data_IF_183166904048
#
_entry.id   IF_183166904048
#
_cell.length_a   1.000
_cell.length_b   1.000
_cell.length_c   1.000
_cell.angle_alpha   90.00
_cell.angle_beta   90.00
_cell.angle_gamma   90.00
#
_symmetry.space_group_name_H-M   'P 1'
#
loop_
_entity.id
_entity.type
_entity.pdbx_description
1 polymer ?
#
# COMPACT_ATOMS: atom_id res chain seq x y z
N UNK A 1 -31.00 30.99 -3.61
CA UNK A 1 -30.74 30.36 -4.54
C UNK A 1 -29.37 31.43 -4.98
N UNK A 2 -28.51 31.00 -4.77
CA UNK A 2 -27.07 30.99 -5.12
C UNK A 2 -26.16 30.09 -5.00
N UNK A 3 -26.10 29.77 -6.76
CA UNK A 3 -24.88 28.82 -6.75
C UNK A 3 -23.95 28.66 -6.67
N UNK A 4 -22.90 28.31 -5.91
CA UNK A 4 -21.44 28.43 -5.63
C UNK A 4 -20.62 27.61 -6.88
N UNK A 5 -20.44 28.45 -7.92
CA UNK A 5 -19.27 27.38 -8.94
C UNK A 5 -17.57 27.49 -8.19
N UNK A 6 -17.43 26.61 -7.87
CA UNK A 6 -16.15 26.27 -7.62
C UNK A 6 -14.64 26.95 -8.95
N UNK A 7 -14.15 27.41 -8.56
CA UNK A 7 -12.58 28.31 -9.33
C UNK A 7 -12.02 27.38 -10.27
N UNK A 8 -12.24 27.16 -12.11
CA UNK A 8 -11.38 26.86 -13.20
C UNK A 8 -10.08 27.51 -12.76
N UNK A 9 -8.90 26.82 -12.67
CA UNK A 9 -7.75 27.26 -13.08
C UNK A 9 -7.24 27.45 -14.22
N UNK A 10 -7.01 28.83 -14.38
CA UNK A 10 -6.51 28.87 -15.71
C UNK A 10 -4.89 29.50 -15.53
N UNK A 11 -4.42 28.84 -16.66
CA UNK A 11 -2.79 29.08 -16.96
C UNK A 11 -2.48 30.23 -16.98
N UNK A 12 -1.69 30.53 -15.85
CA UNK A 12 -0.58 32.11 -16.69
C UNK A 12 0.68 31.74 -17.31
N UNK A 13 0.69 32.09 -18.30
CA UNK A 13 2.36 31.91 -19.21
C UNK A 13 3.31 32.98 -19.04
N UNK A 14 4.69 32.43 -18.80
CA UNK A 14 5.81 33.26 -19.54
C UNK A 14 6.27 33.81 -18.13
N UNK A 15 7.41 33.65 -18.04
CA UNK A 15 8.77 34.31 -17.87
C UNK A 15 9.98 33.57 -18.48
N UNK A 16 10.51 34.51 -19.27
CA UNK A 16 12.28 34.37 -19.74
C UNK A 16 12.82 34.43 -18.68
N UNK A 17 14.41 33.63 -18.79
CA UNK A 17 15.91 33.69 -18.32
C UNK A 17 16.54 33.50 -18.84
N UNK A 18 17.43 34.31 -19.50
CA UNK A 18 18.48 34.55 -20.77
C UNK A 18 19.63 33.70 -19.81
N UNK A 19 20.36 33.00 -20.45
CA UNK A 19 21.05 32.50 -20.65
C UNK A 19 22.99 33.01 -19.98
N UNK A 20 23.46 32.24 -19.38
CA UNK A 20 25.03 32.45 -19.34
C UNK A 20 25.86 31.90 -18.84
N UNK A 21 27.48 31.28 -19.02
CA UNK A 21 27.52 29.86 -19.90
C UNK A 21 28.69 29.06 -18.99
N UNK A 22 28.74 27.76 -18.74
CA UNK A 22 29.92 27.22 -18.80
C UNK A 22 31.46 27.74 -18.26
N UNK A 23 32.49 27.13 -17.47
CA UNK A 23 33.48 26.35 -17.99
C UNK A 23 33.61 25.09 -17.77
N UNK A 24 34.58 24.76 -18.68
CA UNK A 24 35.03 22.94 -18.47
C UNK A 24 36.41 23.13 -17.96
N UNK A 25 36.47 22.36 -17.22
CA UNK A 25 37.98 22.37 -16.85
C UNK A 25 38.47 20.45 -17.02
N UNK A 26 39.33 20.28 -17.60
CA UNK A 26 40.06 19.24 -18.25
C UNK A 26 40.54 18.10 -17.33
N UNK A 27 40.67 17.14 -17.78
CA UNK A 27 41.54 16.18 -17.42
C UNK A 27 42.88 15.53 -16.66
N UNK A 28 43.07 14.42 -16.26
CA UNK A 28 44.04 13.39 -15.89
C UNK A 28 43.56 11.83 -15.02
N UNK A 29 44.27 11.37 -16.05
CA UNK A 29 44.57 9.88 -15.31
C UNK A 29 45.43 9.79 -14.26
N UNK A 30 44.87 8.88 -13.21
CA UNK A 30 46.18 7.70 -12.61
C UNK A 30 45.37 6.58 -12.61
N UNK A 31 46.21 5.77 -12.91
CA UNK A 31 46.05 4.02 -12.74
C UNK A 31 47.09 4.00 -11.18
N UNK A 32 46.95 3.20 -10.75
CA UNK A 32 47.15 2.27 -9.46
C UNK A 32 46.64 1.21 -9.10
N UNK A 33 46.89 -0.23 -9.65
CA UNK A 33 47.13 -1.41 -9.27
C UNK A 33 46.76 -1.98 -8.37
N UNK A 34 46.19 -3.06 -8.37
CA UNK A 34 45.66 -4.40 -7.60
C UNK A 34 47.09 -4.78 -7.01
N UNK A 35 46.66 -5.49 -5.84
CA UNK A 35 47.79 -6.69 -5.39
C UNK A 35 47.09 -7.94 -5.58
N UNK A 36 48.01 -8.94 -5.49
CA UNK A 36 47.56 -10.53 -5.58
C UNK A 36 47.29 -11.06 -4.56
N UNK A 37 46.74 -12.78 -4.99
CA UNK A 37 46.77 -13.66 -4.18
C UNK A 37 47.40 -14.21 -2.86
N UNK A 38 47.15 -14.73 -2.09
CA UNK A 38 48.11 -15.18 -1.52
C UNK A 38 47.48 -16.95 -1.04
N UNK A 39 47.10 -18.04 -2.02
CA UNK A 39 47.03 -19.62 -1.18
C UNK A 39 47.70 -20.23 0.14
N UNK A 40 47.20 -20.34 0.89
CA UNK A 40 47.43 -21.52 1.43
C UNK A 40 46.66 -22.86 2.07
N UNK A 41 46.97 -24.12 1.88
CA UNK A 41 46.92 -25.22 1.58
C UNK A 41 46.94 -25.64 3.00
N UNK A 42 46.04 -26.58 3.32
CA UNK A 42 45.77 -28.37 3.92
C UNK A 42 46.26 -28.53 5.50
N UNK A 43 45.57 -28.58 6.20
CA UNK A 43 45.85 -30.04 7.25
C UNK A 43 45.00 -30.92 7.51
N UNK A 44 44.43 -31.89 7.13
CA UNK A 44 44.02 -32.77 7.74
C UNK A 44 44.98 -33.52 8.85
N UNK A 45 43.94 -33.70 10.18
CA UNK A 45 44.30 -34.54 10.93
C UNK A 45 43.33 -35.49 11.28
N UNK A 46 43.64 -36.97 11.31
CA UNK A 46 42.72 -37.69 11.55
C UNK A 46 43.07 -38.24 12.51
N UNK A 47 41.90 -38.53 13.98
CA UNK A 47 41.56 -40.20 14.77
C UNK A 47 42.10 -40.08 16.23
N UNK A 48 41.79 -41.33 16.94
CA UNK A 48 40.58 -42.12 16.74
C UNK A 48 40.11 -42.36 18.27
N UNK A 49 38.83 -42.95 17.96
CA UNK A 49 38.11 -43.72 18.70
C UNK A 49 39.03 -44.11 19.90
N UNK A 50 38.25 -44.15 21.36
CA UNK A 50 38.29 -45.18 22.10
C UNK A 50 36.59 -45.36 23.62
N UNK A 51 36.03 -46.27 22.75
CA UNK A 51 35.04 -47.07 24.16
C UNK A 51 35.36 -47.62 25.05
N UNK A 52 35.33 -46.81 26.31
CA UNK A 52 34.47 -48.26 26.79
C UNK A 52 33.54 -47.70 28.58
N UNK A 53 32.80 -48.55 29.13
CA UNK A 53 31.80 -47.92 29.79
C UNK A 53 32.04 -48.42 31.49
N UNK A 54 31.20 -47.29 32.08
CA UNK A 54 31.08 -47.69 33.96
C UNK A 54 29.89 -47.14 33.97
N UNK A 55 29.41 -48.51 34.49
CA UNK A 55 27.74 -48.28 35.37
C UNK A 55 28.26 -48.20 36.69
N UNK A 56 27.22 -48.51 37.63
CA UNK A 56 26.20 -47.15 38.37
C UNK A 56 26.61 -46.81 39.94
N UNK A 57 26.58 -46.17 40.38
CA UNK A 57 25.72 -45.83 41.67
C UNK A 57 24.89 -44.85 41.84
N UNK A 58 23.67 -45.44 42.68
CA UNK A 58 23.09 -44.66 42.66
C UNK A 58 22.71 -43.48 43.97
N UNK A 59 22.98 -42.27 44.05
CA UNK A 59 22.50 -41.51 44.85
C UNK A 59 20.99 -41.06 44.93
N UNK A 60 19.78 -41.20 45.48
CA UNK A 60 18.65 -40.38 45.82
C UNK A 60 19.21 -39.37 46.26
N UNK A 61 18.21 -38.54 45.36
CA UNK A 61 18.76 -36.83 45.34
C UNK A 61 17.17 -36.12 45.45
N UNK A 62 16.38 -35.80 47.47
CA UNK A 62 15.38 -35.45 46.87
C UNK A 62 14.95 -34.60 45.62
N UNK A 63 14.37 -34.75 45.09
CA UNK A 63 14.06 -33.71 43.54
C UNK A 63 12.78 -32.75 44.97
N UNK A 64 12.82 -31.80 45.05
CA UNK A 64 12.06 -30.67 45.81
C UNK A 64 11.16 -30.42 44.07
N UNK A 65 10.04 -30.82 44.16
CA UNK A 65 9.00 -29.51 42.87
C UNK A 65 8.86 -28.42 43.15
N UNK A 66 9.91 -27.69 42.35
CA UNK A 66 9.44 -26.54 41.82
C UNK A 66 8.03 -26.54 40.75
N UNK A 67 7.24 -26.12 41.52
CA UNK A 67 5.84 -25.83 40.30
C UNK A 67 6.28 -24.82 39.53
N UNK A 68 6.97 -25.03 38.49
CA UNK A 68 7.01 -24.18 37.42
C UNK A 68 5.14 -23.74 37.48
N UNK A 69 4.90 -22.65 37.56
CA UNK A 69 3.82 -22.42 37.16
C UNK A 69 3.55 -21.73 35.82
N UNK A 70 3.87 -22.38 35.00
CA UNK A 70 3.36 -21.69 33.51
C UNK A 70 2.54 -20.70 33.73
N UNK A 71 3.07 -19.76 33.66
CA UNK A 71 2.32 -18.76 33.30
C UNK A 71 2.03 -18.60 32.01
N UNK A 72 0.91 -18.91 31.67
CA UNK A 72 -0.26 -19.15 30.13
C UNK A 72 0.10 -17.89 29.81
N UNK A 73 0.54 -16.96 29.42
CA UNK A 73 0.55 -16.04 28.45
C UNK A 73 -0.96 -15.94 28.02
N UNK A 74 -1.52 -14.98 28.35
CA UNK A 74 -2.96 -15.02 28.23
C UNK A 74 -2.95 -14.36 26.68
N UNK A 75 -3.43 -14.60 25.58
CA UNK A 75 -2.96 -14.23 23.98
C UNK A 75 -3.61 -12.45 24.61
N UNK A 76 -2.53 -11.57 23.83
CA UNK A 76 -2.94 -10.26 23.39
C UNK A 76 -4.54 -9.97 23.28
N UNK A 77 -5.34 -9.23 24.42
CA UNK A 77 -6.34 -9.06 23.96
C UNK A 77 -6.46 -8.40 22.67
N UNK A 78 -7.61 -8.87 21.66
CA UNK A 78 -7.42 -8.23 20.34
C UNK A 78 -8.24 -6.68 20.41
N UNK A 79 -7.59 -5.95 19.60
CA UNK A 79 -7.91 -4.19 19.91
C UNK A 79 -9.11 -4.26 18.54
N UNK A 80 -10.01 -3.91 18.73
CA UNK A 80 -11.39 -3.21 18.38
C UNK A 80 -11.08 -1.70 17.71
N UNK A 81 -11.50 -1.55 16.45
CA UNK A 81 -10.80 -0.71 15.63
C UNK A 81 -12.38 -0.20 15.11
N UNK A 82 -12.54 0.96 14.65
CA UNK A 82 -13.90 1.15 13.92
C UNK A 82 -13.01 2.45 12.80
N UNK A 83 -13.06 2.38 11.34
CA UNK A 83 -12.93 2.65 10.16
C UNK A 83 -14.02 3.06 9.61
N UNK A 84 -14.86 4.52 10.13
CA UNK A 84 -16.33 5.05 9.23
C UNK A 84 -15.73 5.37 7.91
N UNK A 85 -16.32 5.12 7.27
CA UNK A 85 -16.31 5.29 5.54
C UNK A 85 -17.60 5.84 5.25
N UNK A 86 -17.91 6.98 4.12
CA UNK A 86 -18.45 7.36 3.17
C UNK A 86 -18.18 7.83 2.15
N UNK A 87 -19.50 7.51 0.81
CA UNK A 87 -19.24 8.62 -0.63
C UNK A 87 -18.46 9.61 -0.32
N UNK A 88 -17.39 9.01 -1.17
CA UNK A 88 -16.20 10.34 -1.47
C UNK A 88 -15.17 9.66 -0.47
N UNK A 89 -15.24 8.79 0.32
CA UNK A 89 -13.89 8.64 0.89
C UNK A 89 -12.81 8.10 0.20
N UNK A 90 -11.21 8.69 0.54
CA UNK A 90 -10.43 8.42 -0.08
C UNK A 90 -9.77 6.79 0.25
N UNK A 91 -9.94 6.40 -0.95
CA UNK A 91 -9.66 4.59 -1.10
C UNK A 91 -8.51 4.39 -0.48
N UNK A 92 -7.50 4.52 -0.83
CA UNK A 92 -5.59 4.30 -0.10
C UNK A 92 -5.77 4.54 1.23
N UNK A 93 -6.57 5.58 1.38
CA UNK A 93 -6.46 5.80 3.06
C UNK A 93 -7.07 4.70 3.86
N UNK A 94 -8.05 4.62 3.83
CA UNK A 94 -9.22 3.58 4.44
C UNK A 94 -8.89 2.57 3.83
N UNK A 95 -8.48 1.83 3.14
CA UNK A 95 -7.94 0.49 3.02
C UNK A 95 -6.71 -0.05 3.36
N UNK A 96 -5.61 1.02 3.03
CA UNK A 96 -4.62 0.75 3.80
C UNK A 96 -4.33 0.90 5.50
N UNK A 97 -5.47 1.85 6.32
CA UNK A 97 -5.22 1.82 7.58
C UNK A 97 -5.93 0.36 7.64
N UNK A 98 -7.00 -0.02 7.41
CA UNK A 98 -7.50 -1.31 7.71
C UNK A 98 -6.59 -2.49 7.17
N UNK A 99 -6.17 -2.58 6.09
CA UNK A 99 -5.15 -3.74 6.51
C UNK A 99 -4.30 -3.75 6.90
N UNK A 100 -3.29 -2.76 7.20
CA UNK A 100 -2.08 -2.75 8.58
C UNK A 100 -2.61 -2.93 9.59
N UNK A 101 -4.07 -2.59 10.21
CA UNK A 101 -4.82 -2.81 10.98
C UNK A 101 -4.97 -4.56 11.34
N UNK A 102 -5.53 -5.07 10.31
CA UNK A 102 -5.69 -6.58 10.25
C UNK A 102 -4.18 -7.36 10.04
N UNK A 103 -3.28 -6.70 9.84
CA UNK A 103 -2.07 -7.29 9.62
C UNK A 103 -1.52 -7.52 11.37
N UNK A 104 -1.53 -6.33 11.86
CA UNK A 104 -1.39 -6.61 13.26
C UNK A 104 -2.17 -7.54 14.31
N UNK A 105 -3.09 -7.68 13.37
CA UNK A 105 -4.05 -8.79 14.64
C UNK A 105 -4.67 -7.80 15.64
N UNK A 106 -5.82 -6.57 14.65
CA UNK A 106 -6.88 -5.89 15.19
C UNK A 106 -7.98 -6.57 14.59
N UNK A 107 -9.38 -6.37 15.95
CA UNK A 107 -10.75 -6.44 14.95
C UNK A 107 -11.02 -5.28 14.66
N UNK A 108 -10.91 -5.02 12.84
CA UNK A 108 -11.17 -4.17 12.13
C UNK A 108 -12.61 -4.11 11.46
N UNK A 109 -13.72 -3.31 12.27
CA UNK A 109 -15.16 -3.20 11.41
C UNK A 109 -14.72 -1.48 10.31
N UNK A 110 -14.96 -1.98 9.18
CA UNK A 110 -15.16 -0.83 7.93
C UNK A 110 -16.63 -0.07 8.43
N UNK A 111 -17.46 0.57 8.62
CA UNK A 111 -18.23 1.01 9.12
C UNK A 111 -19.52 2.06 8.13
N UNK A 112 -19.77 2.00 7.67
CA UNK A 112 -20.84 2.85 6.46
C UNK A 112 -21.64 4.12 6.91
N UNK A 113 -21.23 5.35 7.32
CA UNK A 113 -22.25 6.35 7.52
C UNK A 113 -23.71 6.71 6.42
N UNK A 114 -23.23 5.90 5.06
CA UNK A 114 -24.72 6.25 4.80
C UNK A 114 -25.66 4.86 4.87
N UNK A 115 -26.89 5.43 4.29
CA UNK A 115 -28.12 4.32 4.52
C UNK A 115 -27.77 2.85 4.10
N UNK A 116 -26.81 2.57 3.10
CA UNK A 116 -25.84 1.21 2.40
C UNK A 116 -24.79 0.80 3.13
N UNK A 117 -24.45 -0.45 3.02
CA UNK A 117 -23.33 -0.64 3.57
C UNK A 117 -22.01 -0.86 2.12
N UNK A 118 -22.28 -0.61 0.76
CA UNK A 118 -21.90 -0.27 -0.22
C UNK A 118 -21.28 1.55 -0.48
N UNK A 119 -20.35 1.88 -0.45
CA UNK A 119 -19.48 3.01 -0.79
C UNK A 119 -19.43 3.17 -1.75
N UNK A 120 -19.60 4.46 -2.49
CA UNK A 120 -19.08 4.92 -3.75
C UNK A 120 -17.78 5.95 -3.15
N UNK A 121 -16.16 5.13 -3.16
CA UNK A 121 -15.14 5.88 -2.58
C UNK A 121 -14.62 6.80 -3.97
N UNK A 122 -13.74 7.67 -3.72
CA UNK A 122 -12.96 8.49 -4.52
C UNK A 122 -12.53 7.90 -5.74
N UNK A 123 -12.61 8.35 -6.79
CA UNK A 123 -11.86 7.52 -8.36
C UNK A 123 -12.63 6.31 -8.65
N UNK A 124 -14.09 6.25 -8.21
CA UNK A 124 -14.77 5.21 -8.76
C UNK A 124 -14.67 3.99 -8.44
N UNK A 125 -13.69 3.96 -6.97
CA UNK A 125 -13.46 2.76 -6.08
C UNK A 125 -15.07 2.24 -5.46
N UNK A 126 -15.38 0.90 -5.33
CA UNK A 126 -16.28 0.92 -4.51
C UNK A 126 -16.11 -0.74 -3.26
N UNK A 127 -16.55 0.43 -2.51
CA UNK A 127 -16.13 -0.77 -1.12
C UNK A 127 -17.31 -1.05 -0.45
N UNK A 128 -17.37 -2.34 0.11
CA UNK A 128 -18.77 -2.45 0.73
C UNK A 128 -18.08 -2.74 2.48
N UNK A 129 -18.74 -2.20 3.24
CA UNK A 129 -18.52 -1.61 4.55
C UNK A 129 -19.57 -2.93 5.15
N UNK A 130 -18.26 -3.67 6.44
CA UNK A 130 -18.81 -4.35 7.79
C UNK A 130 -20.19 -4.33 7.87
N UNK A 131 -20.43 -2.85 8.26
CA UNK A 131 -21.78 -2.45 9.49
C UNK A 131 -22.18 -1.21 9.02
N UNK A 132 -23.17 -0.45 9.04
CA UNK A 132 -23.56 0.65 9.33
C UNK A 132 -23.20 1.35 10.78
N UNK A 133 -22.28 2.34 10.60
CA UNK A 133 -22.32 3.33 11.89
C UNK A 133 -23.19 3.34 13.36
N UNK A 134 -24.74 3.25 12.68
CA UNK A 134 -25.72 3.47 13.17
C UNK A 134 -25.75 2.03 14.34
N UNK A 135 -25.36 0.75 13.78
CA UNK A 135 -25.34 -0.31 14.41
C UNK A 135 -24.18 -0.40 15.58
N UNK A 136 -22.71 0.11 15.19
CA UNK A 136 -21.83 0.47 15.91
C UNK A 136 -21.83 1.48 17.22
N UNK A 137 -23.15 1.89 17.39
CA UNK A 137 -23.40 2.27 18.73
C UNK A 137 -23.42 2.36 20.19
N UNK A 138 -23.43 1.12 20.32
CA UNK A 138 -23.33 0.01 21.68
C UNK A 138 -21.55 -0.26 21.81
N UNK A 139 -20.90 -0.36 20.56
CA UNK A 139 -19.91 -0.99 20.62
C UNK A 139 -18.64 0.05 21.43
N UNK A 140 -17.30 -0.97 22.16
CA UNK A 140 -15.93 -0.30 22.54
C UNK A 140 -15.33 -0.53 21.82
N UNK A 141 -14.15 0.40 21.24
CA UNK A 141 -13.32 0.51 20.42
C UNK A 141 -12.15 0.94 21.44
N UNK A 142 -11.25 0.63 20.52
CA UNK A 142 -9.71 1.02 21.25
C UNK A 142 -9.15 2.40 20.63
N UNK A 143 -9.49 1.98 18.87
CA UNK A 143 -9.49 3.08 18.23
C UNK A 143 -10.41 3.35 17.36
N UNK A 144 -10.50 4.63 17.48
CA UNK A 144 -11.87 4.99 15.76
C UNK A 144 -10.64 6.04 14.57
N UNK A 145 -10.28 5.46 13.49
CA UNK A 145 -10.05 6.21 12.66
C UNK A 145 -10.46 6.71 11.54
N UNK A 146 -10.15 8.16 11.07
CA UNK A 146 -11.18 8.87 10.49
C UNK A 146 -10.24 8.51 8.82
N UNK A 147 -10.88 8.17 7.45
CA UNK A 147 -9.69 8.41 6.56
C UNK A 147 -10.56 9.88 5.70
N UNK A 148 -9.61 9.93 5.06
CA UNK A 148 -10.33 11.71 4.31
C UNK A 148 -10.70 10.82 2.94
N UNK A 149 -10.13 12.47 2.16
CA UNK A 149 -11.02 12.52 0.96
C UNK A 149 -12.21 13.38 0.90
N UNK A 150 -12.71 14.13 0.18
CA UNK A 150 -13.66 15.16 -0.17
C UNK A 150 -14.82 14.84 -1.31
N UNK A 151 -15.97 14.01 -1.48
CA UNK A 151 -17.19 15.20 0.06
C UNK A 151 -17.12 14.34 1.17
N UNK A 152 -16.32 13.08 0.80
CA UNK A 152 -16.33 11.87 2.55
C UNK A 152 -16.19 12.81 3.66
N UNK A 153 -15.21 13.25 3.83
CA UNK A 153 -14.87 13.97 5.14
C UNK A 153 -15.73 15.02 5.70
N UNK A 154 -16.53 15.22 4.78
CA UNK A 154 -17.80 16.40 5.39
C UNK A 154 -19.14 15.42 5.30
N UNK A 155 -18.95 14.05 4.76
CA UNK A 155 -20.56 13.44 5.22
C UNK A 155 -19.99 13.09 6.42
N UNK A 156 -18.95 12.40 6.68
CA UNK A 156 -18.14 12.01 8.37
C UNK A 156 -18.54 12.75 9.57
N UNK A 157 -18.32 14.50 9.09
CA UNK A 157 -18.45 15.38 10.09
C UNK A 157 -20.25 15.97 10.37
N UNK A 158 -20.40 15.45 9.64
CA UNK A 158 -22.06 16.01 9.30
C UNK A 158 -22.85 14.46 9.76
N UNK A 159 -22.07 13.71 10.21
CA UNK A 159 -22.49 12.13 10.85
C UNK A 159 -22.37 12.37 12.14
N UNK A 160 -24.02 12.74 13.05
CA UNK A 160 -24.55 13.08 14.21
C UNK A 160 -24.22 11.91 15.15
N UNK A 161 -24.61 10.46 14.79
CA UNK A 161 -23.60 9.64 15.56
C UNK A 161 -22.30 9.66 15.75
N UNK A 162 -21.75 9.51 14.26
CA UNK A 162 -20.22 9.47 14.29
C UNK A 162 -19.34 10.24 15.38
N UNK A 163 -20.00 11.94 15.43
CA UNK A 163 -19.79 12.64 16.33
C UNK A 163 -19.74 12.54 17.58
N UNK A 164 -21.16 11.98 18.30
CA UNK A 164 -21.33 11.08 19.44
C UNK A 164 -20.71 10.74 19.91
N UNK A 165 -20.06 9.61 19.04
CA UNK A 165 -19.12 8.05 19.44
C UNK A 165 -17.54 8.72 19.49
N UNK A 166 -17.83 9.30 18.46
CA UNK A 166 -15.74 9.59 18.93
C UNK A 166 -15.52 10.70 20.19
N UNK A 167 -16.89 11.74 20.47
CA UNK A 167 -16.20 12.64 21.53
C UNK A 167 -16.42 11.92 22.74
N UNK A 168 -17.74 10.77 22.77
CA UNK A 168 -17.69 10.04 24.19
C UNK A 168 -16.39 9.05 24.00
N UNK A 169 -15.88 8.58 23.23
CA UNK A 169 -14.62 7.72 23.08
C UNK A 169 -13.80 8.53 23.30
N UNK A 170 -12.87 9.79 22.64
CA UNK A 170 -12.19 10.67 23.06
C UNK A 170 -12.59 11.00 24.70
N UNK A 171 -13.53 11.42 24.97
CA UNK A 171 -13.39 11.92 26.53
C UNK A 171 -13.59 10.52 27.80
N UNK A 172 -13.43 9.57 27.11
CA UNK A 172 -12.98 8.16 27.98
C UNK A 172 -11.51 7.90 27.76
N UNK A 173 -10.61 8.86 26.73
CA UNK A 173 -9.34 8.58 26.92
C UNK A 173 -8.57 7.68 25.31
N UNK A 174 -10.26 7.48 24.80
CA UNK A 174 -9.62 6.37 24.10
C UNK A 174 -8.08 6.55 22.58
N UNK A 175 -7.79 6.24 22.00
CA UNK A 175 -7.19 6.48 20.58
C UNK A 175 -8.11 6.79 19.40
N UNK A 176 -7.50 8.23 18.85
CA UNK A 176 -7.86 8.54 18.04
C UNK A 176 -7.16 9.48 16.76
N UNK A 177 -7.88 9.00 15.51
CA UNK A 177 -6.88 9.17 14.34
C UNK A 177 -7.97 9.96 13.23
N UNK A 178 -7.05 10.55 12.67
CA UNK A 178 -7.85 11.21 10.98
C UNK A 178 -6.15 11.44 10.18
N UNK A 179 -6.31 11.09 8.58
CA UNK A 179 -5.98 11.62 7.39
C UNK A 179 -6.10 12.19 6.66
N UNK A 180 -5.51 13.50 5.90
CA UNK A 180 -5.65 14.04 4.90
C UNK A 180 -6.85 15.20 5.34
N UNK A 181 -7.83 15.62 4.71
CA UNK A 181 -8.90 16.43 4.82
C UNK A 181 -9.12 16.21 6.44
N UNK A 182 -9.55 15.11 6.67
CA UNK A 182 -10.50 14.60 8.17
C UNK A 182 -9.68 15.34 9.13
N UNK A 183 -8.41 15.36 9.69
CA UNK A 183 -7.83 16.06 10.41
C UNK A 183 -8.61 17.67 11.08
N UNK A 184 -8.75 18.32 10.11
CA UNK A 184 -8.94 19.72 9.56
C UNK A 184 -10.83 20.02 9.38
N UNK A 185 -11.63 19.47 8.41
CA UNK A 185 -12.47 18.91 8.58
C UNK A 185 -13.73 18.33 9.72
N UNK A 186 -13.03 17.04 10.00
CA UNK A 186 -13.84 16.50 10.79
C UNK A 186 -13.38 16.67 12.23
N UNK A 187 -12.11 16.01 12.70
CA UNK A 187 -11.56 16.98 14.12
C UNK A 187 -12.03 17.57 15.10
N UNK A 188 -11.37 19.12 13.39
CA UNK A 188 -11.16 20.43 13.99
C UNK A 188 -12.25 21.45 14.14
N UNK A 189 -13.17 20.78 13.73
CA UNK A 189 -14.59 20.78 13.64
C UNK A 189 -15.33 20.47 14.74
N UNK A 190 -14.88 19.47 15.45
CA UNK A 190 -15.58 19.02 16.65
C UNK A 190 -14.65 19.43 17.66
N UNK A 191 -13.84 19.94 17.71
CA UNK A 191 -13.05 20.39 18.61
C UNK A 191 -12.09 19.63 19.30
N UNK A 192 -11.79 18.81 18.52
CA UNK A 192 -10.95 17.78 18.94
C UNK A 192 -9.49 17.92 19.32
N UNK A 193 -9.04 18.82 18.45
CA UNK A 193 -7.85 19.18 17.95
C UNK A 193 -7.17 20.53 19.17
N UNK A 194 -7.96 20.76 19.67
CA UNK A 194 -7.79 21.97 20.68
C UNK A 194 -6.94 21.89 21.76
N UNK A 195 -5.58 22.78 21.50
CA UNK A 195 -4.27 22.95 22.01
C UNK A 195 -3.42 21.37 21.87
N UNK A 196 -3.82 20.70 20.89
CA UNK A 196 -2.61 19.76 20.26
C UNK A 196 -1.45 20.24 19.00
N UNK A 197 -0.41 19.69 18.75
CA UNK A 197 -0.15 19.47 17.53
C UNK A 197 -0.97 18.44 16.40
N UNK A 198 -1.13 19.31 15.06
CA UNK A 198 -1.70 17.99 14.30
C UNK A 198 -1.36 18.83 12.90
N UNK A 199 -1.61 17.60 12.29
CA UNK A 199 -1.03 17.67 10.27
C UNK A 199 -2.52 17.21 9.42
N UNK A 200 -2.59 17.68 8.55
CA UNK A 200 -3.53 17.45 7.31
C UNK A 200 -2.68 17.51 5.84
N UNK A 201 -3.90 17.44 5.62
CA UNK A 201 -3.12 17.35 3.46
C UNK A 201 -3.01 18.80 3.33
N UNK A 202 -2.17 19.11 2.67
CA UNK A 202 -0.93 20.48 2.36
C UNK A 202 -2.41 21.79 2.36
N UNK A 203 -3.33 21.54 1.54
CA UNK A 203 -4.24 22.66 1.50
C UNK A 203 -5.54 22.68 2.09
N UNK A 204 -5.17 21.92 3.09
CA UNK A 204 -5.94 22.19 4.57
C UNK A 204 -5.73 22.62 5.33
N UNK A 205 -4.03 22.69 5.26
CA UNK A 205 -3.53 23.08 6.92
C UNK A 205 -3.70 24.96 6.86
N UNK A 206 -4.42 25.50 6.25
CA UNK A 206 -5.08 26.62 6.77
C UNK A 206 -6.30 26.96 7.33
N UNK A 207 -6.88 25.61 7.51
CA UNK A 207 -8.27 25.18 7.56
C UNK A 207 -8.28 25.01 9.13
N UNK A 208 -6.93 23.79 9.89
CA UNK A 208 -6.98 24.15 10.90
C UNK A 208 -7.26 24.94 12.04
N UNK A 209 -8.03 24.37 13.41
CA UNK A 209 -8.60 25.93 14.23
C UNK A 209 -7.29 26.09 14.86
N UNK A 210 -7.22 27.83 15.47
CA UNK A 210 -6.33 28.80 15.52
C UNK A 210 -5.51 28.31 16.96
N UNK A 211 -6.50 27.12 17.58
CA UNK A 211 -5.83 26.69 18.52
C UNK A 211 -5.09 25.56 18.50
N UNK A 212 -5.06 24.71 17.74
CA UNK A 212 -4.25 24.12 16.72
C UNK A 212 -2.81 24.54 16.37
N UNK A 213 -1.76 23.49 16.93
CA UNK A 213 -0.64 23.68 16.51
C UNK A 213 -0.56 22.82 15.25
N UNK A 214 -0.18 23.98 14.32
CA UNK A 214 0.14 23.33 12.64
C UNK A 214 1.32 22.28 12.19
N UNK A 215 1.63 21.24 11.96
CA UNK A 215 2.90 20.56 11.96
C UNK A 215 2.99 19.93 10.36
N UNK A 216 4.04 20.07 9.30
CA UNK A 216 4.11 19.70 8.96
C UNK A 216 4.72 18.13 8.61
N UNK A 217 5.06 17.46 8.97
CA UNK A 217 5.11 16.15 9.67
C UNK A 217 4.26 15.54 9.10
N UNK A 218 5.09 14.16 8.54
CA UNK A 218 3.96 13.31 7.37
C UNK A 218 2.81 12.14 8.37
N UNK A 219 3.35 12.23 9.78
CA UNK A 219 2.65 11.83 11.09
C UNK A 219 2.68 12.14 12.05
N UNK A 220 1.72 12.92 12.28
CA UNK A 220 1.87 13.51 13.80
C UNK A 220 0.96 12.78 14.90
N UNK A 221 1.81 12.37 16.07
CA UNK A 221 1.21 11.69 17.12
C UNK A 221 1.17 13.27 18.58
N UNK A 222 -0.03 13.44 19.09
CA UNK A 222 0.31 13.86 20.26
C UNK A 222 -0.62 13.62 21.20
N UNK A 223 -0.71 13.27 22.32
CA UNK A 223 -1.11 12.34 23.24
C UNK A 223 -1.86 11.32 22.56
N UNK A 224 -3.85 11.41 22.84
CA UNK A 224 -3.85 10.46 21.79
C UNK A 224 -4.43 10.40 20.50
N UNK A 225 -4.37 11.62 20.31
CA UNK A 225 -4.58 11.93 18.72
C UNK A 225 -3.42 11.36 17.89
N UNK A 226 -4.12 11.03 16.72
CA UNK A 226 -2.82 10.94 15.45
C UNK A 226 -3.08 11.15 14.19
N UNK A 227 -2.62 12.19 13.74
CA UNK A 227 -3.06 12.66 12.31
C UNK A 227 -1.73 12.79 11.03
N UNK A 228 -2.23 12.43 9.50
CA UNK A 228 -1.07 12.50 8.81
C UNK A 228 -1.79 13.13 7.53
N UNK A 229 -0.64 13.52 6.14
CA UNK A 229 -1.24 14.27 5.47
C UNK A 229 -2.06 13.60 4.17
N UNK A 230 -1.81 12.36 3.71
CA UNK A 230 -2.73 11.68 2.91
C UNK A 230 -2.19 10.85 1.78
N UNK A 231 -3.07 10.18 1.12
CA UNK A 231 -2.72 8.96 1.07
C UNK A 231 -0.94 8.30 0.38
N UNK A 232 -0.32 9.08 0.38
CA UNK A 232 0.84 8.68 0.09
C UNK A 232 1.90 8.85 1.56
N UNK A 233 1.11 8.79 2.93
CA UNK A 233 1.65 8.50 3.56
C UNK A 233 0.87 7.75 4.94
N UNK A 234 -0.48 7.06 4.52
CA UNK A 234 -1.32 6.43 4.64
C UNK A 234 -0.51 4.96 5.61
N UNK A 235 0.54 4.65 4.83
CA UNK A 235 1.11 3.34 5.12
C UNK A 235 1.82 3.46 6.81
N UNK A 236 2.92 4.87 6.72
CA UNK A 236 3.45 5.21 8.12
C UNK A 236 2.28 5.58 8.86
N UNK A 237 1.27 6.22 8.86
CA UNK A 237 -0.05 6.62 9.47
C UNK A 237 -0.70 5.46 10.01
N UNK A 238 -0.51 4.54 9.27
CA UNK A 238 -1.38 3.30 10.15
C UNK A 238 -0.42 2.14 11.00
N UNK A 239 1.12 2.41 10.24
CA UNK A 239 2.07 1.81 11.35
C UNK A 239 2.16 2.63 12.71
N UNK A 240 1.98 3.93 12.57
CA UNK A 240 2.21 4.53 13.78
C UNK A 240 0.92 3.95 14.49
N UNK A 241 -0.21 3.46 14.14
CA UNK A 241 -1.55 3.67 14.92
C UNK A 241 -1.10 2.03 15.43
N UNK A 242 -0.47 1.28 14.26
CA UNK A 242 0.04 0.22 15.30
C UNK A 242 1.14 -0.25 16.34
N UNK A 243 2.17 1.17 16.59
CA UNK A 243 2.80 1.21 17.04
C UNK A 243 2.08 1.57 18.66
N UNK A 244 1.36 2.55 18.46
CA UNK A 244 0.18 3.17 19.74
C UNK A 244 -1.00 2.19 20.46
N UNK A 245 -1.00 0.96 19.58
CA UNK A 245 -1.86 0.10 20.23
C UNK A 245 -1.38 -1.14 20.43
N UNK A 246 0.05 -1.68 20.20
CA UNK A 246 0.70 -2.50 20.41
C UNK A 246 2.05 -2.64 20.81
N UNK A 247 2.63 -1.45 20.65
CA UNK A 247 3.79 -1.00 20.45
C UNK A 247 4.87 -1.50 19.74
N UNK A 248 6.42 -0.81 19.45
CA UNK A 248 7.11 -0.35 18.00
C UNK A 248 7.89 -2.33 17.45
N UNK A 249 7.80 -2.80 18.58
CA UNK A 249 8.03 -4.02 17.98
C UNK A 249 6.85 -4.64 17.24
N UNK A 250 5.79 -4.46 17.13
CA UNK A 250 4.43 -4.99 16.66
C UNK A 250 4.43 -4.54 15.38
N UNK A 251 4.81 -2.99 15.90
CA UNK A 251 4.71 -1.79 14.06
C UNK A 251 5.82 -2.44 13.38
N UNK A 252 7.30 -3.17 13.19
CA UNK A 252 8.43 -3.28 12.93
C UNK A 252 7.69 -5.00 12.17
N UNK A 253 7.48 -5.88 12.93
CA UNK A 253 7.19 -7.11 12.95
C UNK A 253 5.69 -7.11 11.45
N UNK A 254 5.26 -6.26 11.68
CA UNK A 254 4.40 -5.62 10.43
C UNK A 254 4.67 -5.20 9.35
N UNK A 255 5.33 -4.08 9.58
CA UNK A 255 6.27 -3.30 8.14
C UNK A 255 7.14 -4.39 7.30
N UNK A 256 7.79 -5.06 8.34
CA UNK A 256 9.14 -6.21 7.74
C UNK A 256 8.55 -6.70 6.41
N UNK A 257 7.51 -7.62 5.87
CA UNK A 257 7.05 -8.02 5.21
C UNK A 257 6.58 -7.31 3.76
N UNK A 258 5.95 -5.85 3.98
CA UNK A 258 5.23 -4.98 3.25
C UNK A 258 6.36 -4.44 2.39
N UNK A 259 7.11 -4.60 2.20
CA UNK A 259 8.55 -4.41 1.40
C UNK A 259 8.78 -2.56 1.92
N UNK A 260 8.57 -1.65 2.37
CA UNK A 260 8.49 -0.71 3.08
C UNK A 260 9.74 0.22 2.21
N UNK A 261 9.46 1.29 1.95
CA UNK A 261 10.06 2.29 1.37
C UNK A 261 11.22 2.71 2.15
N UNK A 262 12.68 3.01 1.91
CA UNK A 262 13.61 3.09 2.82
C UNK A 262 13.33 4.67 3.37
N UNK A 263 12.92 5.18 2.15
CA UNK A 263 13.40 7.19 2.32
C UNK A 263 12.02 7.31 1.74
N UNK A 264 11.25 7.93 3.04
CA UNK A 264 10.30 8.77 2.15
C UNK A 264 10.67 10.42 1.68
N UNK A 265 9.13 10.97 1.22
CA UNK A 265 9.79 11.81 0.46
C UNK A 265 10.57 12.22 -0.56
N UNK A 266 11.16 11.15 -0.72
CA UNK A 266 12.30 11.29 -2.23
C UNK A 266 11.66 10.77 -3.66
N UNK A 267 11.84 11.32 -5.03
CA UNK A 267 11.54 10.95 -6.09
C UNK A 267 11.27 9.29 -6.32
N UNK A 268 10.49 9.07 -7.10
CA UNK A 268 9.98 7.43 -7.25
C UNK A 268 11.52 7.26 -8.34
N UNK A 269 11.81 5.81 -8.71
CA UNK A 269 12.82 4.96 -9.34
C UNK A 269 12.27 3.97 -10.05
N UNK A 270 12.54 3.37 -11.17
CA UNK A 270 12.35 2.60 -12.03
C UNK A 270 13.86 1.65 -12.34
N UNK A 271 14.03 0.68 -12.71
CA UNK A 271 14.86 0.08 -13.29
C UNK A 271 14.18 -0.32 -14.96
N UNK A 272 14.45 0.15 -16.09
CA UNK A 272 14.66 -0.17 -17.33
C UNK A 272 15.31 -0.53 -18.09
N UNK A 273 14.74 -1.59 -18.73
CA UNK A 273 15.72 -2.62 -19.47
C UNK A 273 14.81 -2.59 -21.02
N UNK A 274 15.19 -2.95 -21.75
CA UNK A 274 15.12 -3.30 -23.07
C UNK A 274 13.81 -1.85 -23.54
N UNK A 275 14.51 -0.49 -23.65
CA UNK A 275 13.59 0.37 -23.46
C UNK A 275 12.68 0.11 -24.49
N UNK A 276 11.08 0.70 -24.59
CA UNK A 276 10.10 0.51 -25.31
C UNK A 276 9.12 1.76 -25.27
N UNK A 277 8.73 2.67 -26.22
CA UNK A 277 8.06 3.83 -25.97
C UNK A 277 6.33 3.00 -25.98
N UNK A 278 5.91 3.10 -24.56
CA UNK A 278 4.30 2.76 -24.39
C UNK A 278 3.61 4.00 -24.72
N UNK A 279 3.15 3.86 -26.12
CA UNK A 279 2.23 4.84 -26.58
C UNK A 279 0.92 4.37 -26.73
N UNK A 280 0.14 5.29 -26.38
CA UNK A 280 -1.53 5.21 -26.51
C UNK A 280 -1.83 6.01 -27.49
N UNK A 281 -2.67 6.16 -28.71
CA UNK A 281 -2.85 7.03 -29.62
C UNK A 281 -4.20 7.93 -28.99
N UNK A 282 -4.75 7.34 -27.89
CA UNK A 282 -6.33 7.83 -27.40
C UNK A 282 -5.87 7.77 -25.67
N UNK A 283 -6.74 7.85 -24.82
CA UNK A 283 -6.62 7.70 -23.26
C UNK A 283 -6.34 6.26 -23.39
N UNK A 284 -5.27 5.63 -22.51
CA UNK A 284 -4.64 4.43 -22.29
C UNK A 284 -5.68 3.76 -21.24
N UNK A 285 -5.95 2.64 -22.10
CA UNK A 285 -7.18 1.22 -21.84
C UNK A 285 -6.33 0.65 -21.10
N UNK A 286 -6.60 0.53 -19.43
CA UNK A 286 -5.96 -0.08 -18.73
C UNK A 286 -7.15 -1.40 -17.77
N UNK A 287 -6.73 -2.47 -18.11
CA UNK A 287 -7.18 -3.96 -17.65
C UNK A 287 -6.41 -3.74 -16.26
N UNK A 288 -7.31 -4.10 -15.17
CA UNK A 288 -6.81 -4.57 -13.67
C UNK A 288 -7.48 -5.94 -13.15
N UNK A 289 -6.98 -7.06 -13.48
CA UNK A 289 -7.57 -8.58 -12.80
C UNK A 289 -8.27 -8.31 -11.33
N UNK A 290 -9.44 -8.68 -10.94
CA UNK A 290 -9.76 -8.65 -9.39
C UNK A 290 -9.94 -10.06 -8.97
N UNK A 291 -9.63 -10.52 -7.93
CA UNK A 291 -10.02 -12.76 -7.66
C UNK A 291 -10.32 -12.34 -5.98
N UNK A 292 -11.07 -13.02 -4.99
CA UNK A 292 -10.78 -13.31 -4.08
C UNK A 292 -9.60 -13.86 -3.35
N UNK A 293 -9.43 -13.23 -2.81
CA UNK A 293 -7.49 -13.14 -2.10
C UNK A 293 -6.57 -12.38 -2.77
N UNK A 294 -6.93 -11.12 -3.66
CA UNK A 294 -5.75 -10.36 -3.89
C UNK A 294 -5.31 -9.25 -2.77
N UNK A 295 -4.50 -8.73 -3.21
CA UNK A 295 -4.13 -7.66 -1.79
C UNK A 295 -4.63 -6.82 -2.04
N UNK A 296 -4.96 -6.46 -0.97
CA UNK A 296 -6.01 -5.10 -0.57
C UNK A 296 -5.16 -3.67 -1.20
N UNK A 297 -4.05 -3.52 -0.27
CA UNK A 297 -3.23 -1.99 -1.13
C UNK A 297 -2.44 -2.29 -2.17
N UNK A 298 -2.38 -3.12 -2.82
CA UNK A 298 -2.18 -3.00 -4.24
C UNK A 298 -3.05 -2.99 -4.97
N UNK A 299 -3.96 -3.69 -4.99
CA UNK A 299 -5.17 -3.61 -5.77
C UNK A 299 -5.56 -1.58 -6.06
N UNK A 300 -6.14 -1.18 -4.70
CA UNK A 300 -6.71 -0.22 -4.45
C UNK A 300 -5.63 1.08 -5.58
N UNK A 301 -4.29 1.05 -4.67
CA UNK A 301 -3.19 2.18 -4.99
C UNK A 301 -3.11 2.21 -6.63
N UNK A 302 -3.05 1.03 -7.30
CA UNK A 302 -2.93 0.68 -8.44
C UNK A 302 -4.29 1.12 -9.38
N UNK A 303 -5.28 0.75 -8.95
CA UNK A 303 -6.27 1.72 -9.67
C UNK A 303 -6.38 3.19 -9.55
N UNK A 304 -6.59 3.60 -7.98
CA UNK A 304 -6.35 5.09 -7.47
C UNK A 304 -5.53 6.14 -8.51
N UNK A 305 -4.10 5.42 -8.54
CA UNK A 305 -3.31 6.45 -8.99
C UNK A 305 -3.17 6.20 -10.88
N UNK A 306 -3.76 5.43 -11.01
CA UNK A 306 -3.94 5.33 -13.02
C UNK A 306 -4.83 6.05 -13.00
N UNK A 307 -6.47 5.95 -12.44
CA UNK A 307 -7.35 7.16 -12.35
C UNK A 307 -7.39 8.56 -12.04
N UNK A 308 -6.37 8.99 -11.23
CA UNK A 308 -5.89 9.92 -10.61
C UNK A 308 -5.39 10.45 -12.14
N UNK A 309 -4.68 10.09 -12.77
CA UNK A 309 -3.84 10.05 -14.20
C UNK A 309 -4.37 10.15 -15.52
N UNK A 310 -6.04 10.11 -14.82
CA UNK A 310 -7.38 10.09 -16.02
C UNK A 310 -6.79 8.51 -17.23
N UNK A 311 -6.25 8.03 -16.76
CA UNK A 311 -6.35 6.44 -17.53
C UNK A 311 -7.83 6.05 -17.66
N UNK A 312 -8.44 5.70 -18.49
CA UNK A 312 -9.19 4.74 -18.32
C UNK A 312 -9.06 3.24 -17.59
N UNK A 313 -9.92 3.33 -16.98
CA UNK A 313 -9.48 1.81 -15.55
C UNK A 313 -10.54 0.87 -15.49
N UNK A 314 -10.38 -0.44 -16.11
CA UNK A 314 -11.52 -1.26 -16.23
C UNK A 314 -10.81 -2.92 -14.95
N UNK A 315 -11.68 -2.88 -13.91
CA UNK A 315 -11.41 -3.50 -12.95
C UNK A 315 -12.83 -4.28 -13.26
N UNK A 316 -11.69 -5.70 -13.78
CA UNK A 316 -12.62 -7.04 -14.02
C UNK A 316 -12.40 -8.12 -12.52
N UNK A 317 -13.62 -8.33 -12.47
CA UNK A 317 -13.52 -10.00 -11.66
C UNK A 317 -13.65 -10.95 -12.42
N UNK A 318 -12.80 -11.74 -12.29
CA UNK A 318 -12.02 -13.12 -12.52
C UNK A 318 -13.31 -14.31 -11.66
N UNK A 319 -13.76 -13.74 -10.58
CA UNK A 319 -15.14 -14.53 -9.99
C UNK A 319 -16.30 -14.87 -10.86
N UNK A 320 -17.48 -15.41 -10.52
CA UNK A 320 -18.59 -15.20 -10.89
C UNK A 320 -19.75 -13.92 -10.15
N UNK A 321 -19.12 -13.35 -9.56
CA UNK A 321 -19.74 -12.01 -8.83
C UNK A 321 -18.69 -10.89 -9.27
N UNK A 322 -19.64 -9.48 -9.16
CA UNK A 322 -18.71 -8.66 -8.92
C UNK A 322 -17.79 -8.03 -7.83
N UNK A 323 -18.56 -8.40 -6.40
CA UNK A 323 -17.87 -8.70 -5.14
C UNK A 323 -16.67 -9.32 -4.75
N UNK A 324 -15.51 -8.93 -4.52
CA UNK A 324 -14.56 -9.80 -4.26
C UNK A 324 -14.24 -9.40 -2.98
N UNK A 325 -13.74 -10.36 -2.08
CA UNK A 325 -13.16 -10.37 -0.75
C UNK A 325 -11.34 -10.42 -1.21
N UNK A 326 -10.97 -9.56 -0.60
CA UNK A 326 -9.77 -9.32 -0.22
C UNK A 326 -8.50 -9.96 0.79
N UNK A 327 -7.36 -10.62 0.51
CA UNK A 327 -7.00 -10.65 1.60
C UNK A 327 -6.75 -10.55 3.11
N UNK A 328 -7.00 -9.29 3.16
CA UNK A 328 -7.64 -8.70 4.20
C UNK A 328 -8.56 -8.54 5.15
N UNK A 329 -9.51 -9.38 4.24
CA UNK A 329 -11.04 -9.23 4.36
C UNK A 329 -11.48 -7.56 3.85
N UNK A 330 -11.20 -6.75 2.84
CA UNK A 330 -11.61 -5.54 1.89
C UNK A 330 -12.18 -6.09 1.23
N UNK A 331 -13.88 -5.45 1.37
CA UNK A 331 -14.62 -6.23 0.05
C UNK A 331 -14.65 -5.22 -0.79
N UNK A 332 -14.31 -5.16 -2.09
CA UNK A 332 -14.19 -4.29 -3.40
C UNK A 332 -15.30 -5.10 -4.61
N UNK A 333 -15.69 -3.89 -5.19
CA UNK A 333 -16.97 -4.60 -6.30
C UNK A 333 -16.18 -3.82 -7.44
N UNK A 334 -15.57 -4.73 -8.09
CA UNK A 334 -15.51 -4.77 -9.78
C UNK A 334 -16.69 -4.43 -10.65
N UNK A 335 -16.06 -3.42 -11.49
CA UNK A 335 -16.61 -2.66 -12.82
C UNK A 335 -17.31 -3.49 -13.48
N UNK A 336 -16.91 -4.40 -13.78
CA UNK A 336 -17.52 -5.62 -14.79
C UNK A 336 -17.24 -6.97 -14.71
N UNK A 337 -17.83 -8.15 -14.88
CA UNK A 337 -17.33 -9.47 -14.84
C UNK A 337 -15.79 -9.52 -16.39
N UNK A 338 -15.25 -10.82 -15.76
CA UNK A 338 -14.07 -10.99 -17.04
C UNK A 338 -14.70 -10.97 -18.50
N UNK A 339 -15.72 -12.04 -18.64
CA UNK A 339 -15.91 -11.99 -19.78
C UNK A 339 -16.51 -10.73 -20.66
N UNK A 340 -17.23 -9.50 -19.73
CA UNK A 340 -17.23 -8.74 -20.59
C UNK A 340 -16.13 -7.62 -20.76
N UNK A 341 -15.05 -7.88 -19.68
CA UNK A 341 -13.74 -6.91 -19.75
C UNK A 341 -13.02 -7.53 -21.00
N UNK A 342 -13.38 -8.88 -21.51
CA UNK A 342 -12.24 -9.45 -22.42
C UNK A 342 -13.16 -9.79 -23.84
N UNK A 343 -14.19 -8.63 -23.87
CA UNK A 343 -14.84 -8.42 -25.35
C UNK A 343 -14.09 -7.26 -25.51
N UNK A 344 -13.21 -6.19 -24.51
CA UNK A 344 -12.81 -5.02 -24.83
C UNK A 344 -11.26 -5.04 -25.33
N UNK A 345 -10.31 -3.95 -26.15
CA UNK A 345 -9.43 -4.11 -25.91
C UNK A 345 -8.58 -3.38 -25.17
N UNK A 346 -7.35 -3.49 -24.34
CA UNK A 346 -6.45 -2.80 -23.40
C UNK A 346 -5.11 -2.37 -23.94
N UNK A 347 -4.86 -1.48 -23.66
CA UNK A 347 -3.11 -1.06 -23.92
C UNK A 347 -2.58 -1.79 -22.73
N UNK A 348 -2.95 -1.74 -21.42
CA UNK A 348 -2.12 -2.26 -20.71
C UNK A 348 -3.12 -3.61 -19.78
N UNK A 349 -2.44 -4.71 -18.91
CA UNK A 349 -3.28 -5.51 -18.26
C UNK A 349 -2.06 -5.58 -16.68
N UNK A 350 -3.05 -5.88 -15.99
CA UNK A 350 -2.76 -5.54 -14.35
C UNK A 350 -2.51 -6.34 -13.78
N UNK A 351 -1.94 -7.16 -12.87
CA UNK A 351 -2.37 -8.08 -11.96
C UNK A 351 -1.60 -7.80 -10.66
N UNK A 352 -2.47 -7.50 -9.73
CA UNK A 352 -2.00 -7.02 -8.61
C UNK A 352 -1.32 -8.68 -7.80
N UNK A 353 -1.24 -8.57 -7.00
CA UNK A 353 -0.67 -9.46 -6.00
C UNK A 353 -1.78 -10.47 -4.83
N UNK A 354 -1.19 -10.81 -3.87
CA UNK A 354 -2.38 -11.51 -2.94
C UNK A 354 -1.57 -13.28 -2.90
N UNK A 355 -1.62 -13.91 -2.44
CA UNK A 355 -1.13 -15.90 -2.41
C UNK A 355 -2.36 -16.13 -3.11
N UNK A 356 -3.82 -15.97 -2.47
CA UNK A 356 -4.60 -17.02 -3.11
C UNK A 356 -5.13 -16.19 -4.30
N UNK A 357 -5.09 -15.04 -4.36
CA UNK A 357 -5.63 -13.77 -5.84
C UNK A 357 -4.79 -14.53 -6.68
N UNK A 358 -3.86 -14.15 -6.16
CA UNK A 358 -2.39 -14.40 -7.69
C UNK A 358 -2.48 -16.24 -7.96
N UNK A 359 -3.25 -17.11 -7.06
CA UNK A 359 -2.96 -18.67 -7.41
C UNK A 359 -4.20 -18.65 -8.21
N UNK A 360 -5.45 -18.09 -8.11
CA UNK A 360 -6.52 -17.63 -8.74
C UNK A 360 -6.34 -17.32 -10.06
N UNK A 361 -5.80 -16.17 -10.49
CA UNK A 361 -5.41 -15.73 -11.78
C UNK A 361 -4.24 -16.55 -12.68
N UNK A 362 -3.49 -17.57 -11.59
CA UNK A 362 -2.48 -18.43 -12.31
C UNK A 362 -3.67 -19.89 -12.96
N UNK A 363 -4.68 -20.19 -12.33
CA UNK A 363 -5.45 -21.30 -12.82
C UNK A 363 -6.81 -20.48 -13.72
N UNK A 364 -6.95 -19.80 -13.87
CA UNK A 364 -8.01 -18.91 -14.87
C UNK A 364 -7.05 -18.89 -16.09
N UNK A 365 -7.60 -20.14 -17.24
CA UNK A 365 -7.29 -20.51 -18.06
C UNK A 365 -7.41 -19.12 -18.80
N UNK A 366 -8.91 -18.59 -18.96
CA UNK A 366 -9.14 -16.94 -19.71
C UNK A 366 -8.38 -16.08 -19.49
N UNK A 367 -7.89 -15.64 -18.51
CA UNK A 367 -7.22 -15.02 -18.00
C UNK A 367 -5.46 -15.22 -18.74
N UNK A 368 -4.89 -16.10 -18.20
CA UNK A 368 -3.96 -16.79 -19.13
C UNK A 368 -3.96 -16.58 -20.47
N UNK A 369 -4.54 -16.88 -21.18
CA UNK A 369 -5.06 -16.71 -22.60
C UNK A 369 -5.02 -15.02 -23.26
N UNK A 370 -5.55 -14.64 -22.38
CA UNK A 370 -6.14 -13.25 -22.43
C UNK A 370 -4.10 -12.25 -22.50
N UNK A 371 -3.50 -12.54 -20.99
CA UNK A 371 -2.32 -12.36 -21.02
C UNK A 371 -1.23 -12.80 -22.14
N UNK A 372 -1.33 -13.81 -22.68
CA UNK A 372 -0.34 -14.19 -23.80
C UNK A 372 -0.73 -14.01 -24.98
N UNK A 373 -2.06 -13.23 -25.19
CA UNK A 373 -2.76 -12.54 -26.56
C UNK A 373 -1.91 -11.08 -26.59
N UNK A 374 -1.65 -10.74 -25.02
CA UNK A 374 -1.59 -9.21 -25.05
C UNK A 374 -0.47 -9.26 -25.13
N UNK A 375 0.52 -10.55 -24.72
CA UNK A 375 2.00 -10.21 -24.62
C UNK A 375 2.73 -10.41 -26.28
N UNK A 376 1.99 -11.54 -27.00
CA UNK A 376 2.59 -11.66 -28.47
C UNK A 376 1.69 -10.25 -28.84
N UNK A 377 0.57 -9.81 -28.78
CA UNK A 377 0.60 -8.28 -29.69
C UNK A 377 1.52 -7.99 -29.37
N UNK A 378 2.87 -7.34 -28.68
CA UNK A 378 3.22 -6.58 -28.20
C UNK A 378 2.75 -5.25 -27.07
N UNK A 379 1.81 -5.95 -26.96
CA UNK A 379 1.09 -4.55 -25.65
C UNK A 379 1.75 -5.01 -24.38
N UNK A 380 1.21 -4.30 -23.53
CA UNK A 380 1.62 -4.04 -22.12
C UNK A 380 1.09 -4.69 -21.00
N UNK A 381 1.76 -5.42 -20.17
CA UNK A 381 1.64 -6.22 -19.41
C UNK A 381 2.54 -5.78 -18.17
N UNK A 382 1.90 -5.90 -16.75
CA UNK A 382 2.55 -6.26 -15.75
C UNK A 382 1.50 -6.87 -15.04
N UNK A 383 3.04 -6.97 -14.07
CA UNK A 383 1.80 -7.70 -11.89
C UNK A 383 3.24 -7.42 -11.21
N UNK A 384 2.48 -7.16 -9.86
CA UNK A 384 3.07 -6.55 -8.70
C UNK A 384 3.30 -8.15 -7.79
N UNK A 385 3.89 -7.97 -6.68
CA UNK A 385 3.95 -9.03 -5.58
C UNK A 385 4.30 -10.27 -5.90
N UNK A 386 3.16 -11.53 -5.91
CA UNK A 386 3.57 -12.62 -5.70
C UNK A 386 2.82 -13.17 -7.55
N UNK A 387 2.42 -12.08 -8.09
CA UNK A 387 2.12 -12.38 -9.54
C UNK A 387 2.71 -12.32 -10.55
N UNK A 388 4.10 -11.88 -9.92
CA UNK A 388 5.63 -12.06 -11.62
C UNK A 388 5.41 -13.46 -11.57
N UNK A 389 6.04 -14.44 -10.25
CA UNK A 389 6.71 -15.46 -10.16
C UNK A 389 5.19 -16.60 -10.41
N UNK A 390 4.30 -16.74 -9.98
CA UNK A 390 3.03 -17.50 -9.25
C UNK A 390 2.20 -17.40 -10.78
N UNK A 391 2.12 -16.45 -11.46
CA UNK A 391 1.22 -16.45 -13.06
C UNK A 391 2.37 -15.83 -14.00
N UNK A 392 3.19 -15.27 -14.17
CA UNK A 392 3.67 -14.41 -15.24
C UNK A 392 4.82 -15.49 -16.01
N UNK A 393 5.64 -16.11 -15.08
CA UNK A 393 6.40 -16.65 -14.86
C UNK A 393 5.98 -18.59 -15.49
N UNK A 394 5.18 -18.80 -14.01
CA UNK A 394 4.85 -20.00 -14.35
C UNK A 394 4.02 -20.65 -16.03
N UNK A 395 3.21 -19.37 -16.68
CA UNK A 395 3.00 -19.26 -17.76
C UNK A 395 3.91 -18.94 -18.70
N UNK A 396 4.79 -18.99 -18.83
CA UNK A 396 5.95 -18.82 -19.54
C UNK A 396 6.15 -16.94 -20.10
N UNK A 397 5.65 -16.36 -19.39
CA UNK A 397 5.31 -14.77 -20.15
C UNK A 397 6.45 -14.06 -19.47
N UNK A 398 7.67 -14.53 -18.79
CA UNK A 398 8.85 -13.89 -18.21
C UNK A 398 9.53 -15.13 -19.62
N UNK A 399 9.77 -15.16 -20.22
CA UNK A 399 10.90 -16.14 -21.05
C UNK A 399 11.73 -14.87 -21.94
N UNK A 400 12.96 -14.91 -21.46
CA UNK A 400 13.73 -13.93 -21.95
C UNK A 400 13.52 -12.37 -21.92
N UNK A 401 12.64 -11.89 -20.72
CA UNK A 401 12.48 -11.15 -19.79
C UNK A 401 13.23 -10.48 -18.47
N UNK A 402 13.59 -9.41 -18.03
CA UNK A 402 13.83 -9.21 -16.55
C UNK A 402 12.78 -8.95 -16.02
N UNK A 403 13.01 -8.95 -14.57
CA UNK A 403 11.47 -9.11 -13.73
C UNK A 403 12.29 -9.02 -11.80
N UNK A 404 11.02 -8.47 -11.82
CA UNK A 404 11.00 -8.51 -9.96
C UNK A 404 9.57 -8.99 -9.53
N UNK A 405 9.84 -9.60 -8.48
CA UNK A 405 8.62 -10.17 -7.54
C UNK A 405 8.62 -9.83 -6.13
N UNK A 406 8.00 -10.56 -4.93
CA UNK A 406 8.15 -10.53 -3.99
C UNK A 406 9.06 -11.08 -3.32
N UNK A 407 9.45 -10.66 -2.56
CA UNK A 407 11.01 -11.04 -2.08
C UNK A 407 11.45 -12.45 -1.59
N UNK A 408 10.04 -13.02 -0.77
CA UNK A 408 9.55 -14.56 -0.70
C UNK A 408 9.75 -15.54 -1.93
N UNK A 409 9.42 -14.80 -3.43
CA UNK A 409 9.56 -15.45 -4.81
C UNK A 409 10.24 -15.30 -5.88
N UNK A 410 11.59 -14.23 -5.21
CA UNK A 410 13.22 -14.54 -6.08
C UNK A 410 13.28 -15.52 -6.92
N UNK A 411 13.54 -16.61 -5.90
CA UNK A 411 13.62 -18.06 -6.52
C UNK A 411 13.29 -18.55 -7.44
N UNK A 412 11.89 -17.87 -7.17
CA UNK A 412 10.92 -19.25 -8.77
C UNK A 412 11.01 -17.98 -10.22
N UNK A 413 12.10 -17.21 -10.04
CA UNK A 413 11.94 -16.57 -11.55
C UNK A 413 12.85 -17.45 -11.73
N UNK A 414 12.98 -17.45 -12.97
CA UNK A 414 13.90 -17.83 -14.38
C UNK A 414 15.35 -16.70 -14.21
N UNK A 415 15.16 -15.72 -14.74
CA UNK A 415 16.33 -14.98 -14.36
C UNK A 415 16.18 -13.80 -12.70
N UNK A 416 17.12 -13.67 -11.94
CA UNK A 416 17.51 -13.23 -10.64
C UNK A 416 17.85 -11.98 -10.62
N UNK A 417 18.59 -11.31 -11.75
CA UNK A 417 19.36 -10.40 -12.00
C UNK A 417 19.10 -9.41 -11.86
N UNK A 418 17.51 -8.92 -11.97
CA UNK A 418 17.29 -7.59 -11.06
C UNK A 418 15.79 -7.31 -10.22
N UNK A 419 16.62 -8.69 -9.47
CA UNK A 419 14.76 -9.00 -8.49
C UNK A 419 14.98 -8.05 -7.18
N UNK A 420 16.19 -7.30 -7.09
CA UNK A 420 16.30 -6.15 -5.88
C UNK A 420 15.71 -4.84 -6.35
N UNK A 421 15.68 -4.29 -7.87
CA UNK A 421 14.87 -3.55 -8.07
C UNK A 421 12.98 -3.26 -7.22
N UNK A 422 13.15 -2.72 -6.80
CA UNK A 422 12.01 -2.17 -6.64
C UNK A 422 10.74 -1.79 -7.80
N UNK A 423 10.94 -1.65 -8.76
CA UNK A 423 10.66 -1.46 -10.31
C UNK A 423 11.15 -1.48 -11.22
N UNK A 424 10.94 -2.92 -11.94
CA UNK A 424 11.58 -2.92 -12.77
C UNK A 424 10.69 -3.08 -14.77
N UNK A 425 10.81 -2.39 -15.39
CA UNK A 425 10.51 -2.46 -16.97
C UNK A 425 11.28 -2.65 -17.60
N UNK A 426 10.87 -3.91 -18.63
CA UNK A 426 11.65 -4.36 -19.81
C UNK A 426 10.80 -4.64 -20.91
N UNK A 427 11.08 -3.57 -21.69
CA UNK A 427 10.16 -3.70 -22.99
C UNK A 427 8.72 -3.30 -22.43
N UNK A 428 8.08 -4.40 -22.81
CA UNK A 428 6.14 -4.26 -22.94
C UNK A 428 6.06 -4.49 -21.46
N UNK A 429 7.06 -5.12 -20.54
CA UNK A 429 6.54 -5.64 -19.28
C UNK A 429 7.34 -4.79 -18.06
N UNK A 430 6.37 -3.90 -17.45
CA UNK A 430 6.69 -3.72 -15.42
C UNK A 430 6.13 -4.78 -14.83
N UNK A 431 7.30 -5.02 -13.44
CA UNK A 431 6.63 -6.19 -12.64
C UNK A 431 7.39 -4.96 -10.91
N UNK A 432 6.63 -5.46 -9.79
CA UNK A 432 7.26 -4.56 -8.76
C UNK A 432 7.13 -5.44 -7.53
N UNK A 433 7.62 -5.27 -6.25
CA UNK A 433 8.04 -6.44 -5.20
C UNK A 433 6.68 -6.44 -4.12
N UNK A 434 5.85 -5.55 -3.97
CA UNK A 434 4.76 -5.56 -2.98
C UNK A 434 3.87 -4.48 -2.51
N UNK A 435 3.11 -4.54 -1.44
CA UNK A 435 2.43 -3.27 -0.81
C UNK A 435 3.04 -2.07 -0.93
N UNK A 436 4.95 -2.25 -0.08
CA UNK A 436 5.22 -0.85 -0.09
C UNK A 436 5.98 -0.10 -1.71
N UNK A 437 5.74 -1.21 -2.43
CA UNK A 437 6.10 -0.92 -4.09
C UNK A 437 5.15 -0.31 -4.93
N UNK A 438 3.93 -0.40 -4.80
CA UNK A 438 2.87 -0.40 -5.27
C UNK A 438 2.43 1.23 -5.69
N UNK A 439 2.96 2.20 -5.12
CA UNK A 439 2.71 3.59 -5.29
C UNK A 439 3.95 3.98 -6.66
N UNK A 440 4.87 3.21 -6.22
CA UNK A 440 6.42 3.28 -7.26
C UNK A 440 5.88 2.82 -8.32
N UNK A 441 5.52 1.35 -8.51
CA UNK A 441 4.69 0.91 -9.36
C UNK A 441 3.48 1.43 -10.62
N UNK A 442 2.65 2.13 -9.63
CA UNK A 442 1.44 2.52 -10.69
C UNK A 442 2.13 4.09 -11.02
N UNK A 443 2.84 4.49 -10.16
CA UNK A 443 3.94 6.14 -10.61
C UNK A 443 4.52 5.69 -11.68
N UNK A 444 5.20 4.89 -11.96
CA UNK A 444 5.98 4.17 -12.81
C UNK A 444 4.91 3.79 -14.47
N UNK A 445 4.36 3.47 -14.43
CA UNK A 445 3.30 3.05 -15.35
C UNK A 445 2.77 4.43 -15.64
N UNK A 446 2.47 5.64 -14.70
CA UNK A 446 1.78 7.15 -15.30
C UNK A 446 2.85 7.59 -16.04
N UNK A 447 4.08 7.50 -15.77
CA UNK A 447 5.69 7.99 -16.69
C UNK A 447 5.40 7.06 -17.21
N UNK A 448 5.36 5.83 -17.82
CA UNK A 448 5.70 5.52 -19.18
C UNK A 448 4.37 5.66 -20.08
N UNK A 449 3.05 6.07 -19.66
CA UNK A 449 1.52 6.16 -20.50
C UNK A 449 1.67 7.73 -20.59
N UNK A 450 1.82 8.63 -20.05
CA UNK A 450 1.85 9.91 -19.66
C UNK A 450 2.80 11.13 -19.53
N UNK A 451 4.20 10.30 -19.34
CA UNK A 451 5.49 11.03 -19.01
C UNK A 451 5.99 11.45 -17.79
N UNK A 452 7.10 11.92 -17.18
CA UNK A 452 7.39 11.82 -16.21
C UNK A 452 6.57 13.16 -15.13
N UNK A 453 6.42 14.36 -16.24
CA UNK A 453 6.08 15.06 -15.35
C UNK A 453 4.65 14.73 -14.78
N UNK A 454 3.17 13.81 -15.44
CA UNK A 454 2.49 13.68 -15.17
C UNK A 454 2.48 12.94 -13.83
N UNK A 455 3.30 12.14 -13.91
CA UNK A 455 3.83 10.77 -13.00
C UNK A 455 4.50 11.75 -11.77
N UNK A 456 4.65 12.91 -11.72
CA UNK A 456 5.20 13.95 -10.40
C UNK A 456 4.25 14.96 -10.26
N UNK A 457 3.38 14.85 -10.86
CA UNK A 457 2.09 15.95 -10.49
C UNK A 457 0.80 14.85 -9.76
N UNK A 458 0.75 13.50 -10.21
CA UNK A 458 -0.23 12.37 -9.40
C UNK A 458 0.98 12.15 -7.92
N UNK A 459 2.14 11.65 -7.85
CA UNK A 459 3.19 11.86 -6.54
C UNK A 459 2.60 12.72 -5.62
N UNK A 460 2.69 14.06 -6.23
CA UNK A 460 2.58 15.24 -5.26
C UNK A 460 1.25 15.45 -5.15
N UNK A 461 0.34 15.18 -5.57
CA UNK A 461 -1.57 15.22 -5.50
C UNK A 461 -1.34 14.11 -4.43
N UNK A 462 -0.76 13.27 -4.07
CA UNK A 462 -0.84 12.14 -2.52
C UNK A 462 -0.27 11.92 -2.14
N UNK A 463 0.65 13.20 -1.85
CA UNK A 463 1.65 13.19 -0.72
C UNK A 463 2.70 12.53 -0.95
N UNK A 464 3.16 11.83 -2.13
CA UNK A 464 3.66 10.53 -1.85
C UNK A 464 5.32 11.29 -1.94
N UNK A 465 5.40 12.27 -2.63
CA UNK A 465 6.81 13.15 -2.32
C UNK A 465 6.92 14.76 -1.82
#
# INVERSE_FOLDING_TARGET
KTHDVLPQFESQRDINIVGTPHPRRDGSRRRAAAPEMANSTLALLHLPFFLNPIRPRAAALHLRRRSTISAMASSPLQKKVLVPVANGTEPMEAVTTVDILRRAGADVTVASVEENLRVDASWGLKLVADSLVSDCGGDSFDLISLPGGMPGSATLRDCAILEEMVKKHVSNGGLYAAICAAPAVVLGSWGLLKGLRATCYPSFMEKLPPDVTAEESRVQVDGRAVTSRGAGTAMEFALALVEQLYGKDKADEVAKPMVMRPRHGEEFSMEELNSAEWKSNNIPQIFVAVANGVEDMETVMIIDILRRAKATVVVASIEDELEIVASKKTKLVADMLFEEAAKLEYDLILLPGGLPGAQNFAESEKLINLLKKQAESKKFYGAVCASPAMVLERHGLLKGKKATAYPARWSALSDQSEVQNRVVVDGNLITSQGPGTSMEFALAIVEKLFGREKALEVAKSVVFI
#
